data_IF_449265681069
#
_entry.id   IF_449265681069
#
_cell.length_a   1.000
_cell.length_b   1.000
_cell.length_c   1.000
_cell.angle_alpha   90.00
_cell.angle_beta   90.00
_cell.angle_gamma   90.00
#
_symmetry.space_group_name_H-M   'P 1'
#
loop_
_entity.id
_entity.type
_entity.pdbx_description
1 polymer ?
#
# COMPACT_ATOMS: atom_id res chain seq x y z
N UNK A 1 -12.90 -20.45 9.28
CA UNK A 1 -11.65 -20.21 8.00
C UNK A 1 -11.68 -22.20 7.62
N UNK A 2 -11.89 -22.81 6.63
CA UNK A 2 -11.98 -23.47 5.44
C UNK A 2 -10.97 -23.98 4.94
N UNK A 3 -9.63 -24.51 5.28
CA UNK A 3 -8.25 -24.46 4.59
C UNK A 3 -8.81 -25.48 3.48
N UNK A 4 -9.60 -26.40 3.00
CA UNK A 4 -9.59 -26.70 2.03
C UNK A 4 -10.64 -26.27 0.82
N UNK A 5 -11.11 -24.93 1.36
CA UNK A 5 -11.80 -24.54 0.09
C UNK A 5 -10.75 -23.60 -1.04
N UNK A 6 -11.04 -24.19 -2.05
CA UNK A 6 -10.22 -23.45 -3.44
C UNK A 6 -11.06 -22.29 -3.66
N UNK A 7 -10.32 -21.43 -4.16
CA UNK A 7 -11.28 -19.98 -4.35
C UNK A 7 -10.44 -19.22 -5.73
N UNK A 8 -10.72 -19.24 -6.72
CA UNK A 8 -9.66 -19.03 -8.12
C UNK A 8 -10.35 -17.32 -8.18
N UNK A 9 -9.57 -16.64 -8.39
CA UNK A 9 -9.79 -15.33 -9.02
C UNK A 9 -9.56 -14.95 -9.90
N UNK A 10 -10.05 -14.62 -10.82
CA UNK A 10 -9.46 -13.17 -12.18
C UNK A 10 -9.08 -11.90 -12.03
N UNK A 11 -7.98 -11.90 -12.37
CA UNK A 11 -7.20 -10.03 -12.43
C UNK A 11 -7.94 -9.95 -13.77
N UNK A 12 -8.94 -8.84 -13.46
CA UNK A 12 -9.34 -7.96 -14.65
C UNK A 12 -8.00 -7.73 -15.85
N UNK A 13 -8.35 -8.10 -17.02
CA UNK A 13 -7.65 -7.66 -18.12
C UNK A 13 -8.04 -6.29 -18.75
N UNK A 14 -8.75 -5.59 -18.25
CA UNK A 14 -8.75 -3.69 -19.01
C UNK A 14 -8.43 -3.44 -17.51
N UNK A 15 -7.74 -2.49 -18.07
CA UNK A 15 -6.43 -1.62 -17.09
C UNK A 15 -7.84 -0.78 -16.54
N UNK A 16 -8.61 -0.55 -16.83
CA UNK A 16 -9.66 0.90 -16.28
C UNK A 16 -10.39 0.02 -15.35
N UNK A 17 -11.06 -1.19 -15.13
CA UNK A 17 -11.98 -2.39 -14.49
C UNK A 17 -10.56 -2.87 -13.26
N UNK A 18 -9.55 -2.89 -13.54
CA UNK A 18 -8.38 -3.29 -12.20
C UNK A 18 -7.98 -1.27 -11.59
N UNK A 19 -8.00 -0.40 -12.07
CA UNK A 19 -7.94 0.39 -11.19
C UNK A 19 -9.34 0.86 -10.58
N UNK A 20 -10.64 0.45 -11.05
CA UNK A 20 -11.82 0.70 -10.30
C UNK A 20 -12.14 -0.35 -9.14
N UNK A 21 -11.86 -1.13 -9.58
CA UNK A 21 -11.61 -2.40 -8.41
C UNK A 21 -10.41 -1.79 -7.01
N UNK A 22 -9.12 -2.29 -7.38
CA UNK A 22 -8.32 -0.90 -6.64
C UNK A 22 -8.59 -0.01 -5.73
N UNK A 23 -9.11 1.00 -6.69
CA UNK A 23 -9.93 2.06 -5.91
C UNK A 23 -10.72 1.70 -4.92
N UNK A 24 -12.08 0.87 -5.15
CA UNK A 24 -12.81 0.46 -4.25
C UNK A 24 -11.94 -0.04 -2.74
N UNK A 25 -11.06 -1.24 -2.70
CA UNK A 25 -10.45 -1.82 -1.94
C UNK A 25 -9.59 -1.02 -1.37
N UNK A 26 -9.10 0.05 -1.45
CA UNK A 26 -8.28 1.14 -0.83
C UNK A 26 -9.42 2.41 0.10
N UNK A 27 -10.74 2.32 -0.86
CA UNK A 27 -11.64 2.88 -0.38
C UNK A 27 -12.50 2.54 0.84
N UNK A 28 -12.57 0.81 0.85
CA UNK A 28 -13.14 -0.15 1.44
C UNK A 28 -12.50 -0.07 2.93
N UNK A 29 -11.25 0.47 2.78
CA UNK A 29 -10.15 0.16 4.02
C UNK A 29 -10.44 1.33 5.09
N UNK A 30 -10.65 2.31 4.49
CA UNK A 30 -10.49 4.02 5.51
C UNK A 30 -12.06 3.09 6.84
N UNK A 31 -13.15 3.44 6.73
CA UNK A 31 -14.40 2.52 7.34
C UNK A 31 -13.89 1.72 8.10
N UNK A 32 -13.17 0.61 7.59
CA UNK A 32 -12.96 -0.39 8.76
C UNK A 32 -11.60 0.29 9.80
N UNK A 33 -10.90 0.84 9.14
CA UNK A 33 -9.63 1.60 10.19
C UNK A 33 -10.22 2.60 11.22
N UNK A 34 -11.25 3.40 10.77
CA UNK A 34 -11.72 4.51 11.40
C UNK A 34 -13.01 3.45 12.79
N UNK A 35 -13.59 2.58 12.61
CA UNK A 35 -14.56 1.66 13.63
C UNK A 35 -13.55 0.94 14.06
N UNK A 36 -12.80 0.05 13.56
CA UNK A 36 -12.56 -0.87 13.98
C UNK A 36 -10.72 -0.90 14.90
N UNK A 37 -9.93 0.25 14.30
CA UNK A 37 -8.42 0.22 14.89
C UNK A 37 -8.69 0.37 16.92
N UNK A 38 -9.54 1.55 16.98
CA UNK A 38 -9.25 1.66 18.47
C UNK A 38 -9.84 0.40 19.41
N UNK A 39 -11.05 -0.10 19.25
CA UNK A 39 -11.68 -1.37 19.48
C UNK A 39 -10.52 -2.39 19.53
N UNK A 40 -10.05 -2.89 18.49
CA UNK A 40 -8.75 -4.00 17.84
C UNK A 40 -7.71 -4.19 19.45
N UNK A 41 -7.09 -2.70 19.70
CA UNK A 41 -6.27 -2.24 20.13
C UNK A 41 -6.70 -2.07 21.39
N UNK A 42 -7.81 -1.62 21.88
CA UNK A 42 -8.59 -1.93 23.45
C UNK A 42 -8.63 -3.95 23.65
N UNK A 43 -9.08 -4.25 22.80
CA UNK A 43 -9.38 -5.91 23.05
C UNK A 43 -7.99 -6.44 23.55
N UNK A 44 -6.92 -6.08 22.07
CA UNK A 44 -5.26 -6.74 22.09
C UNK A 44 -5.15 -6.50 23.61
N UNK A 45 -5.33 -5.16 24.65
CA UNK A 45 -4.09 -4.95 25.55
C UNK A 45 -5.57 -5.49 26.67
N UNK A 46 -6.16 -5.98 26.86
CA UNK A 46 -7.38 -6.01 27.58
C UNK A 46 -7.48 -7.76 27.80
N UNK A 47 -7.22 -8.12 26.54
CA UNK A 47 -6.71 -9.63 26.73
C UNK A 47 -5.31 -10.25 26.78
N UNK A 48 -4.77 -9.27 26.32
CA UNK A 48 -3.15 -9.71 26.70
C UNK A 48 -2.84 -10.04 25.17
N UNK A 49 -3.53 -10.56 24.10
CA UNK A 49 -3.64 -11.26 23.59
C UNK A 49 -2.86 -10.82 21.85
N UNK A 50 -1.49 -11.49 21.55
CA UNK A 50 -0.96 -11.22 20.57
C UNK A 50 -1.75 -11.29 18.97
N UNK A 51 -2.69 -12.37 19.17
CA UNK A 51 -3.65 -12.62 17.76
C UNK A 51 -4.08 -11.28 17.30
N UNK A 52 -4.88 -10.85 18.83
CA UNK A 52 -5.73 -9.94 18.35
C UNK A 52 -5.08 -8.30 18.12
N UNK A 53 -3.80 -8.27 18.44
CA UNK A 53 -2.79 -7.27 18.38
C UNK A 53 -2.25 -7.11 16.60
N UNK A 54 -1.66 -8.86 16.46
CA UNK A 54 -1.77 -8.57 15.20
C UNK A 54 -2.98 -8.47 14.36
N UNK A 55 -3.95 -8.68 14.13
CA UNK A 55 -4.91 -7.87 13.25
C UNK A 55 -5.05 -6.76 13.61
N UNK A 56 -4.79 -5.96 14.33
CA UNK A 56 -5.11 -4.34 14.75
C UNK A 56 -3.60 -3.86 14.03
N UNK A 57 -2.12 -4.64 13.86
CA UNK A 57 -1.01 -4.00 13.34
C UNK A 57 -1.58 -4.26 11.42
N UNK A 58 -2.07 -5.61 11.36
CA UNK A 58 -2.48 -5.89 9.89
C UNK A 58 -3.24 -5.02 9.36
N UNK A 59 -4.25 -4.11 9.88
CA UNK A 59 -5.31 -2.82 10.01
C UNK A 59 -4.50 -1.83 9.45
N UNK A 60 -3.63 -1.00 10.87
CA UNK A 60 -3.30 0.44 10.58
C UNK A 60 -2.66 0.20 9.51
N UNK A 61 -1.18 -1.00 9.24
CA UNK A 61 -0.20 -1.06 8.20
C UNK A 61 -0.40 -0.51 6.76
N UNK A 62 -0.45 0.75 6.78
CA UNK A 62 -0.36 1.24 4.91
C UNK A 62 -0.27 0.09 3.99
N UNK A 63 -0.66 0.29 2.95
CA UNK A 63 -0.20 -0.13 1.67
C UNK A 63 1.49 0.36 1.74
N UNK A 64 1.84 -0.72 1.22
CA UNK A 64 3.60 -0.44 0.82
C UNK A 64 4.12 0.90 -0.14
N UNK A 65 3.04 1.34 -1.13
CA UNK A 65 3.71 2.43 -1.79
C UNK A 65 3.19 3.90 -1.14
N UNK A 66 2.62 3.86 -0.15
CA UNK A 66 2.51 5.09 1.01
C UNK A 66 3.74 4.36 1.73
N UNK A 67 4.41 4.18 2.24
CA UNK A 67 5.51 3.88 2.74
C UNK A 67 6.57 4.18 2.16
N UNK A 68 6.89 4.00 1.22
CA UNK A 68 7.80 4.05 -0.10
C UNK A 68 7.47 5.46 -0.45
N UNK A 69 6.54 6.01 -0.90
CA UNK A 69 6.00 7.20 -1.04
C UNK A 69 6.93 8.30 0.00
N UNK A 70 6.37 7.67 1.61
CA UNK A 70 6.85 8.65 2.78
C UNK A 70 8.09 8.41 3.05
N UNK A 71 9.24 7.52 2.83
CA UNK A 71 10.84 7.36 2.63
C UNK A 71 11.27 8.41 1.71
N UNK A 72 10.82 8.05 0.69
CA UNK A 72 10.96 8.91 -0.06
C UNK A 72 11.14 10.18 -0.04
N UNK A 73 10.07 11.10 0.41
CA UNK A 73 9.63 12.25 0.69
C UNK A 73 10.97 12.84 1.91
N UNK A 74 10.57 11.83 3.08
CA UNK A 74 11.79 12.04 3.83
C UNK A 74 13.38 11.97 3.76
N UNK A 75 13.83 11.15 2.73
CA UNK A 75 14.87 11.14 1.64
C UNK A 75 15.26 12.21 1.52
N UNK A 76 14.48 13.18 0.47
CA UNK A 76 14.40 13.84 -0.70
C UNK A 76 14.36 15.03 0.50
N UNK A 77 13.73 15.30 1.50
CA UNK A 77 14.29 16.51 2.82
C UNK A 77 15.04 16.42 3.47
N UNK A 78 15.53 15.23 3.76
CA UNK A 78 16.62 15.01 4.57
C UNK A 78 18.09 15.04 3.76
N UNK A 79 18.00 15.00 2.61
CA UNK A 79 18.89 15.72 1.43
C UNK A 79 19.13 16.72 1.11
N UNK A 80 17.77 17.68 1.08
CA UNK A 80 17.86 19.25 0.81
C UNK A 80 18.48 19.83 2.34
N UNK A 81 18.17 19.15 3.38
CA UNK A 81 18.57 20.06 4.70
C UNK A 81 19.69 19.40 5.17
N UNK A 82 20.59 19.00 4.58
CA UNK A 82 21.62 18.24 4.61
C UNK A 82 22.31 19.26 3.45
N UNK A 83 22.33 19.20 2.22
CA UNK A 83 23.10 20.57 1.40
C UNK A 83 22.85 22.14 1.97
N UNK A 84 21.57 22.14 2.91
CA UNK A 84 21.75 23.51 3.25
C UNK A 84 22.75 24.08 4.81
N UNK A 85 23.19 22.86 4.89
CA UNK A 85 23.89 22.70 6.37
C UNK A 85 23.16 22.93 7.18
N UNK A 86 21.54 23.04 6.95
CA UNK A 86 20.67 23.31 8.50
C UNK A 86 20.84 21.90 9.22
N UNK A 87 21.33 20.57 8.82
CA UNK A 87 21.33 19.38 9.83
C UNK A 87 22.77 19.22 10.45
N UNK A 88 23.56 19.09 11.45
CA UNK A 88 24.95 19.15 11.62
C UNK A 88 25.25 17.76 11.51
N UNK A 89 24.61 16.50 11.72
CA UNK A 89 24.33 15.55 11.40
C UNK A 89 23.81 14.74 10.18
N UNK A 90 24.82 14.02 10.10
CA UNK A 90 24.15 13.39 8.69
C UNK A 90 23.34 11.63 8.80
N UNK A 91 23.24 11.06 10.12
CA UNK A 91 23.06 10.36 10.86
C UNK A 91 21.20 10.00 10.04
N UNK A 92 20.51 11.15 10.14
CA UNK A 92 19.03 10.93 9.45
C UNK A 92 19.45 10.46 8.18
N UNK A 93 19.99 11.59 7.44
CA UNK A 93 20.05 11.21 5.68
C UNK A 93 20.62 9.40 5.72
N UNK A 94 21.47 8.85 6.47
CA UNK A 94 22.06 7.48 6.03
C UNK A 94 20.42 6.56 6.63
N UNK A 95 20.09 7.07 7.61
CA UNK A 95 18.60 6.02 7.87
C UNK A 95 17.83 5.91 7.22
N UNK A 96 17.65 6.84 6.47
CA UNK A 96 16.69 7.10 5.39
C UNK A 96 17.00 6.31 4.21
N UNK A 97 18.39 6.26 3.96
CA UNK A 97 18.93 5.98 2.70
C UNK A 97 18.74 4.05 2.89
N UNK A 98 19.51 4.06 4.43
CA UNK A 98 19.12 2.40 4.12
C UNK A 98 17.67 2.12 4.40
N UNK A 99 16.79 2.36 4.99
CA UNK A 99 15.62 1.92 4.83
C UNK A 99 15.02 2.18 3.54
N UNK A 100 15.32 2.87 2.25
CA UNK A 100 14.68 2.64 1.57
C UNK A 100 15.45 1.77 0.07
N UNK A 101 17.08 1.52 0.79
CA UNK A 101 17.49 0.21 -0.11
C UNK A 101 17.03 -1.19 0.83
N UNK A 102 16.74 -1.21 2.05
CA UNK A 102 15.72 -2.25 2.15
C UNK A 102 14.41 -2.70 1.94
N UNK A 103 13.70 -1.13 1.50
CA UNK A 103 12.86 -1.32 0.36
C UNK A 103 12.89 -1.96 -1.07
N UNK A 104 13.99 -1.62 -1.36
CA UNK A 104 13.70 -2.10 -3.23
C UNK A 104 14.52 -3.24 -2.77
N UNK A 105 15.32 -3.87 -1.93
CA UNK A 105 16.16 -5.12 -1.54
C UNK A 105 14.63 -5.68 -1.48
N UNK A 106 13.26 -5.75 -0.64
CA UNK A 106 12.44 -6.38 -0.33
C UNK A 106 11.53 -6.87 -1.30
N UNK A 107 11.41 -5.65 -2.56
CA UNK A 107 10.54 -5.37 -3.47
C UNK A 107 11.59 -6.93 -4.65
N UNK A 108 12.45 -6.04 -4.81
CA UNK A 108 13.75 -7.10 -5.76
C UNK A 108 13.82 -8.32 -5.50
N UNK A 109 13.88 -9.13 -3.97
CA UNK A 109 14.38 -10.32 -3.66
C UNK A 109 12.88 -10.75 -3.59
N UNK A 110 11.63 -10.08 -3.38
CA UNK A 110 10.36 -10.75 -3.72
C UNK A 110 10.23 -11.26 -4.79
N UNK A 111 10.54 -10.51 -6.27
CA UNK A 111 10.54 -10.76 -7.85
C UNK A 111 11.29 -11.69 -7.91
N UNK A 112 12.69 -11.90 -7.57
CA UNK A 112 13.39 -12.87 -7.16
C UNK A 112 13.00 -14.25 -7.00
N UNK A 113 12.54 -14.70 -5.61
CA UNK A 113 12.54 -15.75 -5.08
C UNK A 113 10.71 -16.06 -5.26
N UNK A 114 10.30 -15.38 -6.47
CA UNK A 114 8.71 -15.95 -7.10
C UNK A 114 9.02 -16.36 -7.92
N UNK A 115 10.46 -16.20 -8.72
CA UNK A 115 10.88 -16.72 -10.38
C UNK A 115 9.71 -15.37 -11.38
N UNK A 116 9.86 -14.22 -10.98
CA UNK A 116 8.97 -13.98 -11.50
C UNK A 116 9.61 -13.44 -13.17
N UNK A 117 8.60 -13.14 -14.10
CA UNK A 117 9.15 -12.86 -15.58
C UNK A 117 9.89 -11.20 -15.74
N UNK A 118 10.45 -11.17 -16.81
CA UNK A 118 11.26 -10.15 -16.94
C UNK A 118 10.13 -8.98 -17.25
N UNK A 119 9.07 -8.90 -17.60
CA UNK A 119 8.08 -8.14 -17.47
C UNK A 119 7.47 -7.58 -16.40
N UNK A 120 7.46 -8.55 -14.85
CA UNK A 120 7.15 -7.99 -13.73
C UNK A 120 8.52 -7.36 -13.48
N UNK A 121 9.67 -7.39 -13.59
CA UNK A 121 11.18 -6.09 -13.52
C UNK A 121 10.79 -5.11 -14.03
N UNK A 122 9.92 -4.90 -15.56
CA UNK A 122 10.20 -3.71 -16.20
C UNK A 122 8.62 -3.09 -15.78
N UNK A 123 7.82 -3.65 -15.08
CA UNK A 123 6.48 -3.04 -14.41
C UNK A 123 7.17 -2.14 -13.43
N UNK A 124 8.07 -1.89 -12.74
CA UNK A 124 8.36 -1.39 -11.77
C UNK A 124 8.92 0.02 -12.67
N UNK A 125 8.86 -0.14 -13.84
CA UNK A 125 8.78 1.05 -14.57
C UNK A 125 7.83 2.16 -13.74
N UNK A 126 6.56 1.22 -13.95
CA UNK A 126 5.36 2.04 -13.91
C UNK A 126 4.61 2.68 -12.67
N UNK A 127 6.03 2.62 -11.73
CA UNK A 127 5.50 3.02 -10.37
C UNK A 127 5.54 4.05 -9.90
N UNK A 128 6.35 5.21 -10.60
CA UNK A 128 5.97 6.72 -10.38
C UNK A 128 4.40 7.03 -10.78
N UNK A 129 3.83 6.43 -12.15
CA UNK A 129 2.79 6.56 -12.87
C UNK A 129 1.78 6.06 -11.80
N UNK A 130 1.66 4.82 -11.36
CA UNK A 130 0.82 4.77 -10.43
C UNK A 130 0.67 5.22 -8.69
N UNK A 131 1.89 5.66 -8.37
CA UNK A 131 2.18 6.75 -7.23
C UNK A 131 1.81 8.23 -7.39
N UNK A 132 1.69 8.90 -8.76
CA UNK A 132 0.79 9.78 -9.25
C UNK A 132 -0.86 9.55 -9.04
N UNK A 133 -1.06 7.86 -9.80
CA UNK A 133 -2.88 8.13 -9.68
C UNK A 133 -3.05 7.91 -8.03
N UNK A 134 -2.40 6.65 -7.09
CA UNK A 134 -2.81 6.62 -5.45
C UNK A 134 -3.24 8.30 -4.97
N UNK A 135 -2.54 9.19 -5.71
CA UNK A 135 -2.15 10.89 -5.18
C UNK A 135 -3.44 11.09 -5.47
N UNK A 136 -3.85 11.72 -6.69
CA UNK A 136 -4.80 11.90 -6.80
C UNK A 136 -6.14 11.03 -6.62
N UNK A 137 -5.94 9.59 -6.11
CA UNK A 137 -7.46 8.94 -5.82
C UNK A 137 -6.97 9.56 -4.55
N UNK A 138 -6.57 9.72 -3.28
CA UNK A 138 -6.60 9.98 -2.23
C UNK A 138 -6.99 11.97 -2.05
N UNK A 139 -6.58 12.51 -3.04
CA UNK A 139 -6.96 13.88 -3.18
C UNK A 139 -8.63 13.94 -3.94
N UNK A 140 -9.13 12.95 -4.21
CA UNK A 140 -10.46 12.64 -4.84
C UNK A 140 -11.52 12.79 -3.32
N UNK A 141 -10.81 11.32 -3.05
CA UNK A 141 -11.33 10.75 -1.68
C UNK A 141 -11.54 12.38 -0.57
N UNK A 142 -10.21 12.98 -0.23
CA UNK A 142 -10.89 13.60 0.75
C UNK A 142 -11.57 15.23 -0.04
N UNK A 143 -11.97 15.46 -1.35
CA UNK A 143 -12.39 16.58 -1.46
C UNK A 143 -14.01 16.29 -1.92
N UNK A 144 -14.33 14.96 -2.04
CA UNK A 144 -15.61 14.54 -2.61
C UNK A 144 -16.21 13.99 -1.49
N UNK A 145 -15.74 13.49 -0.22
CA UNK A 145 -16.47 12.62 0.84
C UNK A 145 -16.62 11.49 0.35
N UNK A 146 -17.11 9.95 1.11
CA UNK A 146 -17.33 9.00 1.31
C UNK A 146 -18.39 8.65 0.00
N UNK A 147 -18.06 8.91 -1.15
CA UNK A 147 -19.20 8.52 -2.31
C UNK A 147 -19.65 6.72 -1.83
N UNK A 148 -20.76 7.37 -1.52
CA UNK A 148 -21.64 5.60 -1.35
C UNK A 148 -22.11 5.40 -2.31
N UNK A 149 -21.56 5.25 -3.74
CA UNK A 149 -21.58 5.06 -4.59
C UNK A 149 -20.79 3.29 -4.98
N UNK A 150 -21.72 2.70 -3.91
CA UNK A 150 -21.24 1.03 -4.39
C UNK A 150 -21.51 1.02 -5.57
N UNK A 151 -20.34 1.41 -7.00
CA UNK A 151 -20.07 0.78 -8.13
C UNK A 151 -20.50 -1.11 -8.50
N UNK A 152 -21.03 -1.38 -9.11
CA UNK A 152 -20.37 -2.80 -9.55
C UNK A 152 -19.28 -2.94 -10.68
N UNK A 153 -18.21 -3.75 -10.14
CA UNK A 153 -17.37 -3.73 -11.04
C UNK A 153 -17.74 -4.72 -12.04
N UNK A 154 -17.51 -3.95 -13.75
CA UNK A 154 -18.20 -4.55 -14.75
C UNK A 154 -17.29 -5.42 -15.21
N UNK A 155 -18.07 -7.13 -15.14
CA UNK A 155 -17.52 -8.12 -15.42
C UNK A 155 -17.16 -7.58 -17.02
N UNK A 156 -16.28 -8.65 -17.50
CA UNK A 156 -15.84 -8.47 -18.67
C UNK A 156 -16.70 -9.95 -19.08
N UNK A 157 -17.38 -9.97 -20.17
CA UNK A 157 -18.16 -11.18 -20.63
C UNK A 157 -16.73 -12.01 -21.15
N UNK A 158 -17.49 -12.70 -20.84
CA UNK A 158 -16.77 -14.37 -20.98
C UNK A 158 -16.61 -14.53 -22.59
N UNK A 159 -15.69 -14.18 -23.22
CA UNK A 159 -15.21 -14.46 -24.68
C UNK A 159 -14.64 -15.88 -24.45
N UNK A 160 -15.79 -16.62 -25.30
CA UNK A 160 -15.91 -17.83 -25.86
C UNK A 160 -15.00 -18.13 -26.99
#
# INVERSE_FOLDING_TARGET
FAPEAKVQAVMPINPQNAETQRARWEFGRFPLLKKYSSVLLKEAVKKKSFKIFDSFIELITPAFVNLSLFTFAMLIINMLLTSLDVLTTNTFLLLWILLFALQLFYVLGGLYLSNADINAYKALWYAPKYILWKLILYVKVLSKGHTKLWIRTARESASH
#
